data_IF_616585395835
#
_entry.id   IF_616585395835
#
_cell.length_a   1.000
_cell.length_b   1.000
_cell.length_c   1.000
_cell.angle_alpha   90.00
_cell.angle_beta   90.00
_cell.angle_gamma   90.00
#
_symmetry.space_group_name_H-M   'P 1'
#
loop_
_entity.id
_entity.type
_entity.pdbx_description
1 polymer ?
#
# COMPACT_ATOMS: atom_id res chain seq x y z
N UNK A 1 37.44 -12.58 -38.41
CA UNK A 1 37.92 -11.85 -37.45
C UNK A 1 36.69 -11.11 -36.90
N UNK A 2 35.93 -10.42 -37.84
CA UNK A 2 34.96 -9.58 -36.69
C UNK A 2 34.03 -10.59 -36.07
N UNK A 3 33.15 -11.43 -36.26
CA UNK A 3 32.47 -12.48 -35.74
C UNK A 3 33.15 -12.84 -34.88
N UNK A 4 34.52 -13.41 -34.71
CA UNK A 4 35.29 -14.04 -33.63
C UNK A 4 35.18 -12.99 -32.77
N UNK A 5 35.19 -11.33 -32.74
CA UNK A 5 35.21 -10.66 -31.98
C UNK A 5 34.33 -10.11 -30.90
N UNK A 6 33.08 -10.55 -32.02
CA UNK A 6 31.49 -10.28 -31.19
C UNK A 6 31.39 -11.64 -30.80
N UNK A 7 31.43 -12.82 -30.65
CA UNK A 7 31.55 -14.14 -30.27
C UNK A 7 32.38 -14.45 -28.66
N UNK A 8 33.59 -13.64 -29.16
CA UNK A 8 34.43 -13.72 -27.64
C UNK A 8 33.41 -12.20 -27.04
N UNK A 9 32.83 -11.23 -26.94
CA UNK A 9 32.50 -10.32 -26.31
C UNK A 9 31.19 -10.77 -25.74
N UNK A 10 30.21 -11.45 -26.17
CA UNK A 10 28.84 -12.29 -25.98
C UNK A 10 29.37 -12.88 -25.02
N UNK A 11 30.83 -14.40 -25.06
CA UNK A 11 31.21 -15.16 -23.83
C UNK A 11 31.37 -13.97 -22.87
N UNK A 12 31.89 -13.27 -23.01
CA UNK A 12 32.96 -12.36 -22.05
C UNK A 12 31.60 -11.53 -21.34
N UNK A 13 30.43 -11.19 -21.82
CA UNK A 13 29.34 -10.67 -21.10
C UNK A 13 28.52 -11.49 -20.23
N UNK A 14 28.18 -12.99 -20.97
CA UNK A 14 27.93 -13.95 -20.32
C UNK A 14 28.18 -14.58 -19.23
N UNK A 15 30.14 -14.63 -19.24
CA UNK A 15 30.74 -14.99 -17.68
C UNK A 15 30.10 -14.12 -16.88
N UNK A 16 30.59 -12.96 -17.06
CA UNK A 16 30.46 -11.13 -16.29
C UNK A 16 29.35 -10.90 -15.45
N UNK A 17 28.32 -11.44 -16.31
CA UNK A 17 26.42 -11.26 -15.84
C UNK A 17 26.52 -12.89 -14.86
N UNK A 18 27.17 -13.52 -15.18
CA UNK A 18 27.24 -14.82 -14.21
C UNK A 18 27.90 -14.35 -12.33
N UNK A 19 28.92 -13.55 -12.63
CA UNK A 19 29.78 -13.16 -11.86
C UNK A 19 28.65 -12.13 -10.97
N UNK A 20 28.09 -11.57 -11.61
CA UNK A 20 27.44 -9.84 -10.86
C UNK A 20 26.20 -10.98 -10.36
N UNK A 21 25.44 -11.54 -10.89
CA UNK A 21 24.29 -12.57 -10.28
C UNK A 21 24.89 -13.58 -9.17
N UNK A 22 26.04 -13.99 -9.19
CA UNK A 22 26.92 -14.84 -8.07
C UNK A 22 26.81 -13.73 -6.98
N UNK A 23 26.89 -12.49 -6.89
CA UNK A 23 27.24 -11.64 -5.92
C UNK A 23 26.48 -11.29 -4.73
N UNK A 24 26.90 -11.45 -3.18
CA UNK A 24 25.92 -11.36 -2.39
C UNK A 24 25.95 -10.65 -1.49
N UNK A 25 25.28 -10.09 -0.91
CA UNK A 25 24.80 -8.95 0.13
C UNK A 25 23.54 -8.92 0.57
N UNK A 26 23.35 -7.80 2.04
CA UNK A 26 22.22 -8.23 2.47
C UNK A 26 21.67 -6.45 2.69
N UNK A 27 20.29 -6.33 2.63
CA UNK A 27 19.85 -5.46 2.85
C UNK A 27 20.76 -4.66 4.58
N UNK A 28 20.88 -3.78 4.90
CA UNK A 28 21.23 -2.80 6.42
C UNK A 28 20.15 -1.60 6.57
N UNK A 29 19.10 -1.67 5.92
CA UNK A 29 18.17 -0.67 5.86
C UNK A 29 17.02 -1.47 6.13
N UNK A 30 15.68 -0.89 6.68
CA UNK A 30 14.59 -1.41 6.64
C UNK A 30 14.06 -0.50 5.23
N UNK A 31 12.76 -0.76 4.90
CA UNK A 31 12.14 -0.51 3.83
C UNK A 31 11.16 0.90 4.35
N UNK A 32 10.39 0.10 5.87
CA UNK A 32 9.73 1.09 6.30
C UNK A 32 10.31 2.00 7.10
N UNK A 33 11.58 1.89 7.73
CA UNK A 33 12.12 3.16 8.18
C UNK A 33 12.47 4.10 7.22
N UNK A 34 12.77 4.22 5.67
CA UNK A 34 13.19 4.92 4.73
C UNK A 34 12.61 5.28 4.32
N UNK A 35 11.49 4.35 3.36
CA UNK A 35 10.68 4.99 1.95
C UNK A 35 9.86 5.45 2.43
N UNK A 36 9.13 5.74 4.03
CA UNK A 36 8.20 6.51 4.47
C UNK A 36 8.85 8.06 3.98
N UNK A 37 9.33 8.32 4.21
CA UNK A 37 10.28 9.99 4.80
C UNK A 37 10.80 10.15 3.18
N UNK A 38 11.35 9.42 2.25
CA UNK A 38 11.19 9.52 0.85
C UNK A 38 10.17 10.15 -0.05
N UNK A 39 9.04 9.08 0.40
CA UNK A 39 7.71 9.84 -0.15
C UNK A 39 7.24 11.08 0.02
N UNK A 40 8.33 11.49 1.56
CA UNK A 40 7.43 13.11 1.66
C UNK A 40 8.03 13.85 0.73
N UNK A 41 9.05 13.69 0.53
CA UNK A 41 10.03 14.60 -0.47
C UNK A 41 9.29 14.53 -2.24
N UNK A 42 8.12 13.81 -2.39
CA UNK A 42 7.30 13.76 -3.68
C UNK A 42 6.17 14.53 -3.29
N UNK A 43 6.00 14.91 -2.41
CA UNK A 43 4.52 15.52 -1.67
C UNK A 43 3.05 14.72 -2.43
N UNK A 44 1.78 15.60 -2.03
CA UNK A 44 0.48 14.65 -2.60
C UNK A 44 -0.12 15.06 -3.31
N UNK A 45 0.31 15.43 -4.46
CA UNK A 45 -0.13 15.80 -5.58
C UNK A 45 1.01 15.93 -6.80
N UNK A 46 0.70 14.94 -7.72
CA UNK A 46 0.37 13.44 -7.54
C UNK A 46 0.69 12.72 -6.62
N UNK A 47 0.43 11.63 -5.97
CA UNK A 47 0.28 10.50 -5.16
C UNK A 47 1.34 9.29 -6.09
N UNK A 48 2.63 8.98 -5.47
CA UNK A 48 3.70 8.36 -5.75
C UNK A 48 3.89 6.72 -5.21
N UNK A 49 3.98 5.65 -6.02
CA UNK A 49 3.95 4.54 -5.43
C UNK A 49 5.82 4.11 -5.64
N UNK A 50 6.37 3.41 -4.72
CA UNK A 50 7.41 2.68 -4.62
C UNK A 50 7.79 1.30 -4.90
N UNK A 51 8.33 0.75 -5.84
CA UNK A 51 8.55 -0.95 -5.26
C UNK A 51 10.06 -1.23 -5.58
N UNK A 52 10.35 -1.51 -4.58
CA UNK A 52 11.88 -1.66 -3.92
C UNK A 52 12.50 -3.18 -4.56
N UNK A 53 13.32 -2.92 -5.32
CA UNK A 53 14.14 -4.40 -5.90
C UNK A 53 15.74 -4.31 -4.82
N UNK A 54 15.79 -5.28 -4.13
CA UNK A 54 17.45 -6.01 -3.85
C UNK A 54 17.53 -7.21 -3.39
N UNK A 55 17.52 -7.69 -4.53
CA UNK A 55 18.30 -8.85 -5.19
C UNK A 55 19.63 -8.45 -4.49
N UNK A 56 20.22 -9.51 -3.66
CA UNK A 56 22.07 -9.62 -2.91
C UNK A 56 22.63 -9.45 -4.22
N UNK A 57 22.55 -9.25 -5.49
CA UNK A 57 23.70 -8.95 -6.72
C UNK A 57 23.33 -7.44 -6.67
N UNK A 58 22.27 -6.61 -6.48
CA UNK A 58 22.12 -5.30 -6.64
C UNK A 58 22.43 -4.54 -5.37
N UNK A 59 22.58 -5.13 -4.22
CA UNK A 59 22.84 -4.97 -3.16
C UNK A 59 24.57 -4.86 -3.10
N UNK A 60 25.44 -5.88 -3.67
CA UNK A 60 26.45 -5.74 -3.88
C UNK A 60 27.23 -5.29 -4.62
N UNK A 61 26.25 -4.56 -6.16
CA UNK A 61 26.69 -3.22 -6.75
C UNK A 61 27.06 -2.32 -6.61
N UNK A 62 25.77 -2.18 -5.69
CA UNK A 62 25.17 -0.28 -5.00
C UNK A 62 26.49 -0.09 -3.98
N UNK A 63 27.56 -1.42 -3.54
CA UNK A 63 27.94 -1.02 -2.57
C UNK A 63 29.75 -0.78 -3.08
N UNK A 64 30.03 -1.16 -4.71
CA UNK A 64 31.22 -0.87 -5.23
C UNK A 64 31.77 0.33 -5.21
N UNK A 65 32.59 0.77 -4.93
CA UNK A 65 33.47 2.10 -5.00
C UNK A 65 33.19 2.91 -6.57
N UNK A 66 33.31 2.34 -7.61
CA UNK A 66 32.69 3.31 -8.91
C UNK A 66 31.25 2.97 -9.31
N UNK A 67 30.63 2.27 -8.51
CA UNK A 67 28.91 2.32 -8.42
C UNK A 67 28.19 3.75 -9.13
N UNK A 68 28.08 4.45 -8.03
CA UNK A 68 27.99 5.72 -8.38
C UNK A 68 28.11 6.50 -9.92
N UNK A 69 29.54 6.38 -10.24
CA UNK A 69 30.15 6.73 -11.77
C UNK A 69 29.49 5.76 -12.67
N UNK A 70 28.96 4.67 -12.59
CA UNK A 70 28.78 3.74 -13.47
C UNK A 70 27.34 3.65 -13.55
N UNK A 71 26.53 3.73 -12.35
CA UNK A 71 24.82 3.23 -12.48
C UNK A 71 24.00 5.04 -12.91
N UNK A 72 24.69 5.95 -12.19
CA UNK A 72 24.38 7.47 -12.73
C UNK A 72 24.50 8.07 -13.83
N UNK A 73 24.17 7.24 -15.11
CA UNK A 73 24.41 7.59 -16.49
C UNK A 73 22.88 6.85 -17.23
N UNK A 74 22.36 7.86 -18.37
CA UNK A 74 21.54 7.11 -19.01
C UNK A 74 21.21 5.90 -19.57
N UNK A 75 19.73 5.86 -19.88
CA UNK A 75 19.46 4.38 -19.88
C UNK A 75 19.79 3.67 -20.70
N UNK A 76 19.49 2.07 -21.26
CA UNK A 76 20.17 1.48 -22.17
C UNK A 76 19.83 1.52 -23.83
N UNK A 77 18.48 2.02 -23.90
CA UNK A 77 17.52 2.59 -25.34
C UNK A 77 17.13 3.92 -24.42
N UNK A 78 16.57 4.65 -25.47
CA UNK A 78 16.22 6.24 -25.40
C UNK A 78 14.58 5.99 -25.26
N UNK A 79 14.19 4.93 -25.35
CA UNK A 79 12.52 4.92 -25.23
C UNK A 79 12.33 4.31 -23.47
N UNK A 80 13.26 4.40 -22.51
CA UNK A 80 13.37 3.87 -21.55
C UNK A 80 13.07 5.23 -20.88
N UNK A 81 13.73 6.51 -21.37
CA UNK A 81 13.94 7.65 -20.41
C UNK A 81 12.33 8.32 -20.56
N UNK A 82 11.40 7.65 -21.11
CA UNK A 82 9.70 8.23 -20.62
C UNK A 82 9.28 7.85 -19.62
N UNK A 83 10.08 6.65 -19.15
CA UNK A 83 9.56 5.97 -17.89
C UNK A 83 10.51 6.09 -16.64
N UNK A 84 11.70 6.07 -17.02
CA UNK A 84 12.78 6.08 -15.81
C UNK A 84 13.14 7.74 -15.74
N UNK A 85 12.99 8.36 -16.45
CA UNK A 85 13.63 9.77 -16.26
C UNK A 85 15.40 9.74 -17.48
N UNK A 86 16.07 10.61 -17.15
CA UNK A 86 17.30 10.69 -17.89
C UNK A 86 18.45 10.56 -17.42
N UNK A 87 18.22 9.96 -15.72
CA UNK A 87 19.27 9.42 -15.11
C UNK A 87 18.78 8.80 -13.87
N UNK A 88 19.01 8.02 -13.00
CA UNK A 88 18.67 7.50 -11.66
C UNK A 88 19.52 9.02 -10.47
N UNK A 89 18.42 8.66 -9.39
CA UNK A 89 18.69 9.50 -8.19
C UNK A 89 19.61 8.47 -6.91
N UNK A 90 20.91 9.10 -7.20
CA UNK A 90 21.68 8.16 -6.17
C UNK A 90 21.34 9.21 -4.59
N UNK A 91 20.66 7.87 -3.62
CA UNK A 91 20.46 8.87 -2.29
C UNK A 91 21.44 8.07 -1.00
N UNK A 92 22.34 8.75 -0.79
CA UNK A 92 23.47 9.09 0.15
C UNK A 92 23.52 9.73 1.45
N UNK A 93 22.87 9.52 2.06
CA UNK A 93 22.97 10.07 3.65
C UNK A 93 21.53 11.03 3.60
N UNK A 94 20.92 11.98 3.24
CA UNK A 94 19.57 12.86 3.09
C UNK A 94 18.90 12.75 2.06
N UNK A 95 17.70 12.15 2.76
CA UNK A 95 16.99 12.37 0.98
C UNK A 95 16.58 13.13 0.55
N UNK A 96 16.19 14.39 1.11
CA UNK A 96 15.62 15.58 0.82
C UNK A 96 16.37 16.60 -0.05
N UNK A 97 17.97 16.18 0.05
CA UNK A 97 18.74 17.07 -0.18
C UNK A 97 19.37 15.97 -1.29
N UNK A 98 19.40 15.31 -2.01
CA UNK A 98 19.89 14.63 -2.62
C UNK A 98 18.69 14.36 -3.82
N UNK A 99 17.22 14.11 -3.79
CA UNK A 99 16.02 14.87 -4.82
C UNK A 99 15.74 16.34 -4.96
N UNK A 100 16.07 16.88 -4.24
CA UNK A 100 16.15 18.61 -4.28
C UNK A 100 17.79 18.63 -5.68
N UNK A 101 18.89 18.41 -5.24
CA UNK A 101 19.65 18.36 -6.54
C UNK A 101 19.74 17.82 -7.30
N UNK A 102 18.73 16.36 -7.45
CA UNK A 102 18.37 15.92 -8.77
C UNK A 102 16.98 16.39 -9.69
N UNK A 103 15.79 17.28 -8.65
CA UNK A 103 15.50 18.35 -9.23
C UNK A 103 15.62 19.46 -10.36
N UNK A 104 16.69 20.08 -9.36
CA UNK A 104 17.67 21.41 -10.07
C UNK A 104 18.24 20.61 -11.48
N UNK A 105 19.05 19.90 -11.39
CA UNK A 105 19.83 18.96 -12.53
C UNK A 105 19.05 18.81 -13.51
N UNK A 106 17.42 18.28 -13.17
CA UNK A 106 17.23 17.79 -14.18
C UNK A 106 15.81 19.68 -14.49
N UNK A 107 15.78 20.83 -14.14
CA UNK A 107 15.61 21.77 -14.56
C UNK A 107 16.66 22.23 -15.08
N UNK A 108 17.78 22.12 -14.96
CA UNK A 108 18.71 22.78 -16.07
C UNK A 108 18.43 22.34 -17.01
N UNK A 109 18.94 20.64 -17.20
CA UNK A 109 18.55 19.91 -18.42
C UNK A 109 17.42 19.96 -18.86
N UNK A 110 16.46 20.54 -18.43
CA UNK A 110 15.27 20.74 -19.21
C UNK A 110 15.54 22.47 -19.89
N UNK A 111 16.03 23.00 -19.39
CA UNK A 111 16.93 24.21 -20.24
C UNK A 111 17.58 24.31 -21.09
N UNK A 112 18.60 23.41 -21.31
CA UNK A 112 19.47 23.36 -22.40
C UNK A 112 18.96 22.81 -23.34
N UNK A 113 18.07 21.88 -23.17
CA UNK A 113 17.24 20.99 -24.29
C UNK A 113 16.38 21.98 -24.95
N UNK A 114 15.34 22.98 -24.25
CA UNK A 114 14.81 24.23 -24.65
C UNK A 114 15.34 25.26 -25.53
N UNK A 115 17.04 25.43 -24.53
CA UNK A 115 17.64 26.59 -25.59
C UNK A 115 18.02 25.94 -26.92
N UNK A 116 18.25 24.26 -27.37
CA UNK A 116 19.10 23.90 -28.23
C UNK A 116 17.35 23.21 -29.61
N UNK A 117 16.77 23.06 -28.98
CA UNK A 117 15.51 22.14 -29.77
C UNK A 117 14.28 22.66 -29.80
N UNK A 118 14.20 24.20 -29.26
CA UNK A 118 12.90 24.97 -29.27
C UNK A 118 11.83 24.66 -27.43
N UNK A 119 10.87 25.60 -27.40
CA UNK A 119 10.02 25.22 -26.18
C UNK A 119 9.46 24.07 -25.96
N UNK A 120 9.10 23.42 -24.92
CA UNK A 120 8.40 22.77 -24.39
C UNK A 120 7.77 22.65 -23.08
N UNK A 121 7.00 21.80 -22.36
CA UNK A 121 6.38 21.91 -21.64
C UNK A 121 7.52 21.22 -20.33
N UNK A 122 7.88 21.65 -19.70
CA UNK A 122 8.76 20.96 -18.64
C UNK A 122 7.80 19.96 -17.80
N UNK A 123 8.46 18.29 -17.93
CA UNK A 123 7.82 17.48 -16.65
C UNK A 123 7.64 17.57 -15.56
N UNK A 124 6.91 16.72 -14.75
CA UNK A 124 7.40 16.94 -13.15
C UNK A 124 9.29 16.52 -13.26
N UNK A 125 10.02 17.22 -12.35
CA UNK A 125 10.97 17.04 -11.97
C UNK A 125 11.57 15.72 -10.73
N UNK A 126 10.76 14.98 -10.38
CA UNK A 126 10.73 14.17 -9.29
C UNK A 126 11.55 12.98 -10.31
N UNK A 127 12.79 11.96 -9.41
CA UNK A 127 13.28 10.64 -10.09
C UNK A 127 12.00 9.59 -10.44
N UNK A 128 12.38 8.90 -11.45
CA UNK A 128 11.70 7.42 -11.14
C UNK A 128 11.88 6.45 -11.06
N UNK A 129 13.74 6.60 -10.98
CA UNK A 129 14.53 5.59 -10.03
C UNK A 129 15.58 6.27 -8.78
N UNK A 130 15.36 5.34 -7.86
CA UNK A 130 16.39 5.73 -7.12
C UNK A 130 17.31 4.29 -6.63
N UNK A 131 18.73 5.25 -5.69
CA UNK A 131 19.82 4.09 -6.23
C UNK A 131 19.92 4.48 -4.69
N UNK A 132 20.10 3.16 -3.67
CA UNK A 132 20.36 3.36 -1.87
C UNK A 132 20.52 2.28 -1.64
N UNK A 133 21.79 2.84 -1.45
CA UNK A 133 23.19 1.96 -1.21
C UNK A 133 22.69 1.22 0.60
N UNK A 134 22.89 -0.19 0.73
CA UNK A 134 21.96 -1.00 1.71
C UNK A 134 20.84 -1.10 1.84
N UNK A 135 19.83 -0.36 0.97
CA UNK A 135 18.53 -0.70 0.73
C UNK A 135 18.35 -1.22 -0.40
N UNK A 136 18.85 -0.90 -1.83
CA UNK A 136 18.21 -1.28 -3.39
C UNK A 136 17.80 -0.15 -4.07
N UNK A 137 17.68 -1.23 -5.08
CA UNK A 137 17.04 -0.28 -6.20
C UNK A 137 15.46 0.51 -5.98
N UNK A 138 14.87 1.23 -6.22
CA UNK A 138 13.52 1.80 -5.84
C UNK A 138 12.54 2.24 -7.62
N UNK A 139 12.11 1.35 -7.76
CA UNK A 139 11.59 2.09 -9.00
C UNK A 139 9.89 2.92 -8.38
N UNK A 140 9.66 4.29 -9.27
CA UNK A 140 8.88 5.09 -8.63
C UNK A 140 7.47 5.48 -9.89
N UNK A 141 6.77 5.29 -9.61
CA UNK A 141 5.67 5.84 -10.69
C UNK A 141 4.17 6.61 -9.86
N UNK A 142 3.12 6.59 -10.65
CA UNK A 142 1.90 7.46 -10.10
C UNK A 142 0.99 5.76 -10.22
N UNK A 143 1.29 4.90 -9.81
CA UNK A 143 0.36 3.87 -9.77
C UNK A 143 1.39 2.22 -9.27
N UNK A 144 0.81 1.37 -9.26
CA UNK A 144 2.05 -0.12 -8.47
C UNK A 144 2.41 -0.60 -10.15
N UNK A 145 1.68 -0.61 -10.83
CA UNK A 145 2.25 -1.33 -12.25
C UNK A 145 3.36 0.60 -13.06
N UNK A 146 3.41 1.22 -12.37
CA UNK A 146 4.32 2.44 -13.21
C UNK A 146 5.86 2.29 -13.06
N UNK A 147 5.53 2.04 -11.63
CA UNK A 147 6.30 1.83 -10.31
C UNK A 147 7.64 0.11 -10.90
N UNK A 148 6.85 -0.70 -10.90
CA UNK A 148 7.08 -2.02 -11.30
C UNK A 148 7.78 -1.87 -12.94
N UNK A 149 7.14 -1.26 -13.83
CA UNK A 149 7.93 -0.92 -15.31
C UNK A 149 9.01 -0.23 -14.72
N UNK A 150 9.54 1.14 -14.14
CA UNK A 150 10.52 1.37 -13.54
C UNK A 150 11.80 0.53 -13.06
N UNK A 151 11.13 0.01 -11.98
CA UNK A 151 12.24 -0.78 -11.79
C UNK A 151 12.70 -2.00 -12.57
N UNK A 152 11.99 -2.78 -13.26
CA UNK A 152 12.09 -3.86 -14.24
C UNK A 152 13.43 -3.30 -15.14
N UNK A 153 12.80 -2.09 -15.60
CA UNK A 153 13.51 -1.20 -16.57
C UNK A 153 14.90 -1.11 -15.95
N UNK A 154 15.04 -0.52 -14.54
CA UNK A 154 16.25 -0.14 -13.99
C UNK A 154 17.21 -1.53 -14.12
N UNK A 155 16.81 -2.63 -13.14
CA UNK A 155 17.35 -3.95 -13.21
C UNK A 155 17.87 -4.54 -13.75
N UNK A 156 17.29 -4.49 -15.04
CA UNK A 156 17.41 -4.64 -16.60
C UNK A 156 19.26 -4.35 -16.89
N UNK A 157 19.01 -2.66 -16.24
CA UNK A 157 19.70 -1.64 -17.06
C UNK A 157 20.74 -1.77 -16.36
N UNK A 158 21.08 -1.80 -14.51
CA UNK A 158 22.24 -1.87 -13.90
C UNK A 158 22.58 -3.93 -14.30
N UNK A 159 21.97 -4.78 -14.36
CA UNK A 159 22.48 -5.67 -15.24
C UNK A 159 23.51 -5.81 -15.96
N UNK A 160 22.64 -5.20 -16.94
CA UNK A 160 23.88 -4.92 -18.24
C UNK A 160 24.76 -4.11 -18.52
N UNK A 161 24.81 -3.06 -17.55
CA UNK A 161 26.08 -2.40 -17.12
C UNK A 161 27.16 -2.88 -16.14
N UNK A 162 26.89 -3.37 -15.37
CA UNK A 162 27.21 -4.46 -14.93
C UNK A 162 28.26 -5.38 -15.38
N UNK A 163 27.93 -6.09 -16.05
CA UNK A 163 28.07 -7.23 -16.90
C UNK A 163 29.37 -6.64 -18.23
N UNK A 164 29.04 -5.73 -18.48
CA UNK A 164 29.30 -5.05 -19.51
C UNK A 164 30.34 -3.92 -19.25
N UNK A 165 31.11 -4.19 -17.94
CA UNK A 165 31.83 -3.30 -17.62
C UNK A 165 33.63 -3.91 -18.34
N UNK A 166 33.94 -5.00 -18.31
CA UNK A 166 35.27 -4.90 -18.34
C UNK A 166 35.29 -5.56 -20.24
N UNK A 167 34.10 -4.83 -20.76
CA UNK A 167 34.18 -5.05 -22.24
C UNK A 167 34.67 -3.53 -22.38
N UNK A 168 34.18 -2.46 -21.71
CA UNK A 168 34.62 -0.90 -22.27
C UNK A 168 33.62 -0.23 -21.34
N UNK A 169 33.86 1.12 -21.50
CA UNK A 169 33.21 2.05 -20.95
C UNK A 169 31.74 2.51 -21.43
N UNK A 170 30.66 2.32 -20.91
CA UNK A 170 29.33 2.49 -20.96
C UNK A 170 29.39 3.77 -21.73
N UNK A 171 28.39 4.18 -22.51
CA UNK A 171 28.20 5.33 -23.12
C UNK A 171 26.92 5.29 -23.82
N UNK A 172 26.22 6.33 -23.03
CA UNK A 172 24.99 6.60 -23.13
C UNK A 172 24.41 7.77 -24.51
N UNK A 173 23.13 7.77 -24.32
CA UNK A 173 23.00 9.13 -25.82
C UNK A 173 23.49 10.31 -24.56
N UNK A 174 23.94 11.08 -25.35
CA UNK A 174 24.18 12.97 -25.03
C UNK A 174 22.59 13.41 -24.70
N UNK A 175 22.84 14.61 -23.56
CA UNK A 175 21.82 14.99 -23.05
C UNK A 175 20.44 15.35 -24.29
N UNK A 176 21.04 16.24 -25.25
CA UNK A 176 20.43 16.70 -26.26
C UNK A 176 19.44 15.34 -27.27
N UNK A 177 20.38 14.69 -27.35
CA UNK A 177 19.08 13.19 -27.89
C UNK A 177 18.51 12.73 -27.21
N UNK A 178 18.81 12.35 -25.77
CA UNK A 178 17.76 11.96 -24.97
C UNK A 178 16.61 12.49 -24.67
N UNK A 179 16.99 14.16 -24.56
CA UNK A 179 15.86 15.07 -24.52
C UNK A 179 14.64 15.32 -25.52
N UNK A 180 15.34 15.13 -26.75
CA UNK A 180 14.63 14.91 -28.04
C UNK A 180 13.63 13.42 -27.85
N UNK A 181 13.86 12.33 -27.46
CA UNK A 181 13.19 11.25 -27.20
C UNK A 181 12.08 11.38 -25.84
N UNK A 182 12.45 11.81 -24.57
CA UNK A 182 12.10 11.74 -23.40
C UNK A 182 10.77 13.43 -24.01
N UNK A 183 10.96 14.21 -24.37
CA UNK A 183 10.21 14.64 -24.84
C UNK A 183 9.45 14.99 -26.39
N UNK A 184 9.41 13.96 -26.72
CA UNK A 184 9.18 13.51 -27.93
C UNK A 184 7.44 13.44 -27.90
N UNK A 185 6.34 14.39 -28.33
CA UNK A 185 4.87 14.17 -28.30
C UNK A 185 4.18 12.87 -28.30
N UNK A 186 4.70 11.77 -29.35
CA UNK A 186 4.66 10.80 -29.49
C UNK A 186 4.87 9.74 -28.14
N UNK A 187 5.88 9.69 -28.28
CA UNK A 187 6.66 8.81 -26.68
C UNK A 187 5.48 9.43 -25.42
N UNK A 188 5.58 10.42 -25.03
CA UNK A 188 4.59 11.16 -23.92
C UNK A 188 2.80 10.80 -24.21
N UNK A 189 2.29 10.50 -25.32
CA UNK A 189 1.33 10.14 -25.62
C UNK A 189 0.87 8.69 -24.93
N UNK A 190 1.91 7.72 -25.06
CA UNK A 190 2.04 6.53 -24.33
C UNK A 190 1.75 6.57 -22.96
N UNK A 191 1.92 7.15 -22.28
CA UNK A 191 1.98 7.36 -20.85
C UNK A 191 0.43 7.73 -20.13
N UNK A 192 -0.55 8.05 -21.28
CA UNK A 192 -1.71 8.08 -21.05
C UNK A 192 -2.20 9.58 -20.92
N UNK A 193 -3.26 9.81 -21.37
CA UNK A 193 -3.83 11.25 -20.94
C UNK A 193 -5.06 11.41 -20.03
N UNK A 194 -5.33 10.38 -19.25
CA UNK A 194 -6.92 10.35 -18.58
C UNK A 194 -6.78 11.00 -17.41
N UNK A 195 -8.14 11.08 -16.67
CA UNK A 195 -7.81 11.67 -14.97
C UNK A 195 -7.79 11.04 -14.34
N UNK A 196 -6.65 10.94 -13.39
CA UNK A 196 -6.21 10.19 -12.57
C UNK A 196 -8.09 9.65 -11.91
N UNK A 197 -7.48 8.30 -11.19
CA UNK A 197 -8.64 7.84 -10.31
C UNK A 197 -8.88 8.68 -8.93
N UNK A 198 -9.68 8.32 -8.44
CA UNK A 198 -10.22 9.31 -6.81
C UNK A 198 -8.53 9.21 -6.03
N UNK A 199 -7.96 7.75 -6.05
CA UNK A 199 -7.01 7.02 -5.05
C UNK A 199 -5.66 6.95 -5.68
N UNK A 200 -5.65 7.53 -6.76
CA UNK A 200 -4.39 7.08 -7.97
C UNK A 200 -3.23 7.07 -6.92
N UNK A 201 -2.51 6.27 -6.97
CA UNK A 201 -0.87 6.43 -6.37
C UNK A 201 -1.41 6.08 -4.80
N UNK A 202 -2.17 6.01 -4.47
CA UNK A 202 -2.53 5.87 -2.92
C UNK A 202 -2.73 4.20 -2.38
N UNK A 203 -2.07 4.26 -1.38
CA UNK A 203 -1.84 2.63 -0.77
C UNK A 203 -2.53 2.63 0.55
N UNK A 204 -3.68 1.49 0.56
CA UNK A 204 -4.87 0.89 1.41
C UNK A 204 -4.01 -0.24 2.09
N UNK A 205 -3.98 -0.29 4.03
CA UNK A 205 -3.66 -1.32 4.48
C UNK A 205 -5.31 -1.68 5.25
N UNK A 206 -5.52 -3.06 5.21
CA UNK A 206 -6.67 -3.89 5.52
C UNK A 206 -6.16 -5.04 6.81
N UNK A 207 -6.66 -4.82 7.61
CA UNK A 207 -6.87 -5.95 8.58
C UNK A 207 -7.99 -7.03 8.68
N UNK A 208 -7.66 -8.29 8.65
CA UNK A 208 -8.70 -9.50 8.04
C UNK A 208 -9.28 -9.06 6.63
N UNK A 209 -8.20 -8.92 5.80
CA UNK A 209 -8.82 -8.19 4.42
C UNK A 209 -8.86 -9.58 4.07
N UNK A 210 -8.87 -11.18 4.69
CA UNK A 210 -9.30 -11.82 3.77
C UNK A 210 -11.08 -12.16 3.99
N UNK A 211 -11.42 -11.63 5.30
CA UNK A 211 -12.67 -11.42 5.54
C UNK A 211 -13.74 -11.02 4.33
N UNK A 212 -15.16 -11.12 4.62
CA UNK A 212 -16.09 -10.89 3.97
C UNK A 212 -16.31 -9.46 3.82
N UNK A 213 -16.29 -8.06 5.03
CA UNK A 213 -15.94 -6.96 4.75
C UNK A 213 -14.46 -6.36 4.30
N UNK A 214 -13.74 -7.06 4.45
CA UNK A 214 -12.40 -6.82 4.10
C UNK A 214 -12.14 -6.98 2.83
N UNK A 215 -12.58 -8.03 1.99
CA UNK A 215 -13.04 -7.93 0.70
C UNK A 215 -13.77 -6.95 0.05
N UNK A 216 -15.04 -6.54 0.50
CA UNK A 216 -15.48 -5.79 -0.10
C UNK A 216 -15.28 -4.13 -0.09
N UNK A 217 -14.25 -4.01 1.02
CA UNK A 217 -13.87 -2.48 1.22
C UNK A 217 -12.75 -2.63 0.25
N UNK A 218 -11.55 -4.00 0.03
CA UNK A 218 -10.57 -3.81 -1.15
C UNK A 218 -11.08 -3.35 -2.08
N UNK A 219 -12.28 -4.30 -2.67
CA UNK A 219 -12.54 -4.25 -3.98
C UNK A 219 -13.23 -2.41 -4.43
N UNK A 220 -13.84 -1.74 -3.40
CA UNK A 220 -14.31 -0.89 -3.67
C UNK A 220 -13.33 0.35 -3.56
N UNK A 221 -11.87 0.11 -2.73
CA UNK A 221 -10.51 1.14 -2.90
C UNK A 221 -10.39 1.30 -4.14
N UNK A 222 -9.98 -0.52 -4.88
CA UNK A 222 -9.56 -0.72 -5.81
C UNK A 222 -10.25 -0.08 -6.99
N UNK A 223 -11.48 0.05 -7.02
CA UNK A 223 -12.24 0.82 -8.12
C UNK A 223 -11.66 1.87 -7.91
N UNK A 224 -11.61 2.42 -7.04
CA UNK A 224 -11.28 4.00 -6.64
C UNK A 224 -9.88 3.94 -7.39
N UNK A 225 -9.23 2.91 -7.25
CA UNK A 225 -7.46 3.54 -8.15
C UNK A 225 -6.52 3.15 -6.77
N UNK A 226 -6.83 3.11 -5.57
CA UNK A 226 -5.93 2.72 -4.80
C UNK A 226 -5.13 1.30 -5.25
N UNK A 227 -3.87 1.24 -4.52
CA UNK A 227 -3.43 -0.64 -4.18
C UNK A 227 -3.52 -0.97 -2.85
N UNK A 228 -3.57 -2.31 -2.62
CA UNK A 228 -4.32 -2.74 -1.58
C UNK A 228 -3.48 -3.40 -1.15
N UNK A 229 -3.34 -3.61 -0.07
CA UNK A 229 -2.12 -4.91 1.07
C UNK A 229 -3.31 -5.17 2.10
N UNK A 230 -3.81 -6.72 1.72
CA UNK A 230 -4.48 -7.77 2.90
C UNK A 230 -3.58 -8.06 3.74
N UNK A 231 -3.64 -8.01 5.08
CA UNK A 231 -3.26 -8.24 6.03
C UNK A 231 -3.96 -9.48 6.66
N UNK A 232 -3.94 -10.22 7.05
CA UNK A 232 -4.76 -11.63 7.62
C UNK A 232 -3.84 -12.35 8.42
N UNK A 233 -4.31 -13.02 8.90
CA UNK A 233 -3.80 -14.35 10.54
C UNK A 233 -3.59 -15.77 9.31
N UNK A 234 -4.69 -15.90 8.35
CA UNK A 234 -4.77 -16.46 7.25
C UNK A 234 -4.05 -16.36 5.60
N UNK A 235 -2.73 -16.45 6.05
CA UNK A 235 -2.35 -16.39 4.67
C UNK A 235 -2.57 -16.52 3.34
N UNK A 236 -3.44 -17.87 3.26
CA UNK A 236 -3.98 -18.85 2.03
C UNK A 236 -5.50 -18.31 1.81
N UNK A 237 -5.69 -17.83 2.48
CA UNK A 237 -7.26 -17.17 2.40
C UNK A 237 -7.00 -15.40 1.97
N UNK A 238 -5.90 -15.06 2.26
CA UNK A 238 -5.63 -13.83 1.74
C UNK A 238 -4.95 -13.49 0.92
N UNK A 239 -4.05 -14.60 0.35
CA UNK A 239 -4.22 -15.01 -1.45
C UNK A 239 -5.07 -15.35 -2.39
N UNK A 240 -5.87 -16.27 -1.94
CA UNK A 240 -6.87 -16.25 -2.79
C UNK A 240 -7.92 -15.00 -3.17
N UNK A 241 -8.49 -14.37 -1.77
CA UNK A 241 -8.55 -12.89 -1.83
C UNK A 241 -8.24 -11.82 -3.11
N UNK A 242 -6.51 -12.47 -2.46
CA UNK A 242 -6.16 -11.16 -3.57
C UNK A 242 -5.92 -11.80 -4.99
N UNK A 243 -5.94 -13.11 -5.01
CA UNK A 243 -6.26 -13.51 -6.89
C UNK A 243 -7.71 -13.20 -7.50
N UNK A 244 -9.16 -13.21 -6.52
CA UNK A 244 -9.98 -12.60 -7.02
C UNK A 244 -10.09 -11.12 -7.51
N UNK A 245 -9.37 -10.50 -6.23
CA UNK A 245 -8.98 -8.74 -5.98
C UNK A 245 -8.31 -8.45 -7.58
N UNK A 246 -7.06 -9.10 -7.70
CA UNK A 246 -6.01 -9.03 -9.28
C UNK A 246 -5.17 -8.19 -8.54
N UNK A 247 -4.40 -8.35 -9.80
CA UNK A 247 -2.57 -8.23 -9.44
C UNK A 247 -2.44 -6.93 -8.54
N UNK A 248 -3.17 -5.93 -8.79
CA UNK A 248 -2.99 -4.64 -7.48
C UNK A 248 -3.02 -4.74 -6.03
N UNK A 249 -3.03 -6.13 -5.64
CA UNK A 249 -3.43 -6.53 -4.48
C UNK A 249 -2.50 -7.31 -3.84
N UNK A 250 -1.33 -6.91 -2.42
CA UNK A 250 -0.85 -7.87 -2.13
C UNK A 250 -1.15 -8.24 -0.48
N UNK A 251 -1.08 -9.03 -0.55
CA UNK A 251 -1.50 -10.48 1.13
C UNK A 251 -0.51 -10.87 1.22
N UNK A 252 -0.70 -10.57 2.73
CA UNK A 252 0.40 -10.43 3.86
C UNK A 252 -0.18 -11.40 4.60
N UNK A 253 0.83 -12.19 5.06
CA UNK A 253 0.01 -12.29 6.94
C UNK A 253 0.52 -11.73 7.74
N UNK A 254 -0.45 -11.51 8.86
CA UNK A 254 -0.18 -10.97 10.30
C UNK A 254 -1.26 -11.15 10.76
N UNK A 255 -0.42 -11.34 11.99
CA UNK A 255 -0.85 -11.34 13.65
C UNK A 255 -1.58 -10.30 14.50
N UNK A 256 -2.88 -9.58 14.09
CA UNK A 256 -3.07 -8.49 14.62
C UNK A 256 -2.39 -8.17 16.40
N UNK A 257 -2.97 -9.14 16.44
CA UNK A 257 -2.73 -9.25 18.38
C UNK A 257 -0.86 -9.21 18.39
N UNK A 258 0.08 -9.32 17.66
CA UNK A 258 1.93 -9.14 17.65
C UNK A 258 2.08 -8.16 16.88
N UNK A 259 2.86 -7.24 17.64
CA UNK A 259 3.51 -6.28 17.47
C UNK A 259 4.30 -6.50 16.40
N UNK A 260 5.58 -7.16 16.59
CA UNK A 260 6.75 -7.84 15.57
C UNK A 260 6.20 -8.36 14.16
N UNK A 261 4.37 -9.16 14.51
CA UNK A 261 4.33 -9.81 13.40
C UNK A 261 3.61 -8.36 12.46
N UNK A 262 3.00 -7.28 12.98
CA UNK A 262 2.13 -6.18 12.45
C UNK A 262 4.14 -5.48 11.68
N UNK A 263 4.86 -5.16 12.16
CA UNK A 263 5.96 -4.49 11.99
C UNK A 263 6.70 -5.24 10.50
N UNK A 264 6.76 -6.37 10.47
CA UNK A 264 7.24 -7.67 9.30
C UNK A 264 6.03 -7.29 8.36
N UNK A 265 4.76 -7.00 8.89
CA UNK A 265 3.76 -7.14 7.68
C UNK A 265 3.93 -5.79 6.87
N UNK A 266 4.29 -4.43 7.61
CA UNK A 266 4.38 -3.43 7.21
C UNK A 266 5.52 -2.96 6.74
N UNK A 267 6.65 -3.63 7.01
CA UNK A 267 7.89 -3.92 6.27
C UNK A 267 7.88 -4.46 4.68
N UNK A 268 6.65 -5.31 4.41
CA UNK A 268 6.88 -5.88 2.90
C UNK A 268 5.86 -5.08 2.16
N UNK A 269 4.42 -4.45 3.24
CA UNK A 269 3.82 -2.84 2.68
C UNK A 269 4.76 -2.61 2.05
N UNK A 270 5.21 -1.99 3.11
CA UNK A 270 6.59 -0.82 2.57
C UNK A 270 7.92 -0.91 1.24
N UNK A 271 7.92 -2.42 0.79
CA UNK A 271 9.05 -2.95 0.11
C UNK A 271 8.27 -2.81 -1.32
N UNK A 272 7.04 -3.07 -1.49
CA UNK A 272 6.08 -3.42 -2.47
C UNK A 272 5.70 -1.95 -2.97
N UNK A 273 4.98 -1.00 -1.92
CA UNK A 273 4.56 0.45 -2.15
C UNK A 273 5.28 1.43 -1.46
N UNK A 274 6.19 1.04 -1.04
CA UNK A 274 7.43 2.43 -0.04
C UNK A 274 6.61 3.03 0.59
N UNK A 275 5.31 2.93 1.29
CA UNK A 275 4.23 3.50 2.58
C UNK A 275 2.92 3.36 2.50
N UNK A 276 2.29 4.37 3.01
CA UNK A 276 0.81 3.35 3.10
C UNK A 276 -0.19 5.03 3.47
N UNK A 277 -1.13 5.12 2.95
CA UNK A 277 -1.85 5.91 2.91
C UNK A 277 -3.26 5.97 3.50
N UNK A 278 -4.02 5.33 3.25
CA UNK A 278 -5.08 4.18 4.29
C UNK A 278 -5.08 3.22 4.55
N UNK A 279 -5.04 3.32 6.30
CA UNK A 279 -5.64 2.61 7.43
C UNK A 279 -6.76 1.81 7.63
N UNK A 280 -7.14 1.04 7.57
CA UNK A 280 -8.44 0.12 7.73
C UNK A 280 -7.88 -1.28 8.73
N UNK A 281 -8.48 -0.33 9.82
CA UNK A 281 -8.32 -1.46 11.20
C UNK A 281 -9.57 -2.24 11.07
N UNK A 282 -9.69 -3.62 10.83
CA UNK A 282 -10.99 -4.56 10.42
C UNK A 282 -10.86 -5.66 10.72
N UNK A 283 -10.21 -6.20 10.83
CA UNK A 283 -10.15 -7.46 11.95
C UNK A 283 -10.59 -7.79 13.57
N UNK A 284 -11.15 -8.77 13.41
CA UNK A 284 -12.11 -8.65 14.42
C UNK A 284 -12.84 -10.26 14.61
N UNK A 285 -12.98 -10.75 16.03
CA UNK A 285 -13.29 -12.08 16.22
C UNK A 285 -14.68 -11.78 17.15
N UNK A 286 -15.75 -12.58 17.35
CA UNK A 286 -16.80 -12.47 18.01
C UNK A 286 -17.20 -14.33 19.04
N UNK A 287 -17.67 -14.15 19.79
CA UNK A 287 -18.49 -15.05 20.89
C UNK A 287 -19.60 -14.97 21.36
N UNK A 288 -20.36 -15.41 21.45
CA UNK A 288 -21.73 -15.25 21.81
C UNK A 288 -22.23 -16.32 23.16
N UNK A 289 -22.17 -15.19 23.97
CA UNK A 289 -22.18 -15.88 25.39
C UNK A 289 -23.24 -15.40 26.65
N UNK A 290 -23.94 -15.49 27.53
CA UNK A 290 -23.93 -14.30 28.72
C UNK A 290 -22.95 -14.44 29.21
N UNK A 291 -23.22 -13.46 30.12
CA UNK A 291 -21.82 -12.65 31.08
C UNK A 291 -21.80 -13.99 31.96
N UNK A 292 -22.66 -14.24 32.02
CA UNK A 292 -22.77 -15.06 33.69
C UNK A 292 -21.81 -16.78 32.94
N UNK A 293 -22.29 -17.33 32.00
CA UNK A 293 -21.18 -18.49 30.98
C UNK A 293 -20.04 -17.61 30.52
N UNK A 294 -19.97 -16.77 30.26
CA UNK A 294 -18.24 -16.52 29.33
C UNK A 294 -17.68 -16.93 29.75
N UNK A 295 -17.11 -17.69 29.12
CA UNK A 295 -15.38 -18.18 29.62
C UNK A 295 -14.54 -17.11 29.59
N UNK A 296 -13.57 -16.88 30.84
CA UNK A 296 -12.55 -15.97 30.54
C UNK A 296 -11.55 -16.07 29.44
N UNK A 297 -11.39 -16.89 28.87
CA UNK A 297 -10.42 -17.19 27.71
C UNK A 297 -10.70 -16.62 26.51
N UNK A 298 -11.99 -16.76 26.22
CA UNK A 298 -13.04 -16.18 24.68
C UNK A 298 -13.21 -14.62 25.30
N UNK A 299 -12.88 -14.16 26.14
CA UNK A 299 -13.22 -12.67 26.74
C UNK A 299 -11.92 -12.05 26.88
N UNK A 300 -10.67 -13.06 26.67
CA UNK A 300 -9.12 -12.21 26.71
C UNK A 300 -8.77 -12.18 25.18
N UNK A 301 -9.15 -12.93 24.67
CA UNK A 301 -8.89 -13.64 22.95
C UNK A 301 -9.67 -12.50 22.02
N UNK A 302 -11.18 -12.30 22.02
CA UNK A 302 -11.74 -11.12 22.18
C UNK A 302 -11.42 -9.51 21.68
N UNK A 303 -10.88 -9.44 23.52
CA UNK A 303 -10.20 -8.03 23.82
C UNK A 303 -8.81 -7.78 23.04
N UNK A 304 -8.18 -9.05 22.76
CA UNK A 304 -6.90 -9.43 22.25
C UNK A 304 -6.64 -8.45 20.60
N UNK A 305 -7.87 -9.46 20.01
CA UNK A 305 -8.20 -9.13 18.65
C UNK A 305 -8.35 -7.64 18.55
N UNK A 306 -9.48 -7.69 18.72
CA UNK A 306 -10.60 -6.86 18.66
C UNK A 306 -10.48 -5.15 19.09
N UNK A 307 -9.37 -4.86 20.57
CA UNK A 307 -8.97 -3.55 21.01
C UNK A 307 -7.37 -3.72 20.91
N UNK A 308 -6.75 -4.43 21.65
CA UNK A 308 -5.44 -4.49 21.77
C UNK A 308 -4.69 -4.72 20.11
N UNK A 309 -5.52 -5.70 19.14
CA UNK A 309 -4.92 -5.45 17.78
C UNK A 309 -5.18 -4.22 17.24
N UNK A 310 -6.31 -3.72 17.40
CA UNK A 310 -6.47 -2.02 16.84
C UNK A 310 -5.50 -1.09 16.83
N UNK A 311 -5.58 -1.25 18.68
CA UNK A 311 -4.16 -0.33 19.31
C UNK A 311 -2.92 -0.46 18.58
N UNK A 312 -2.15 -2.36 18.42
CA UNK A 312 -1.08 -2.01 18.20
C UNK A 312 -1.15 -1.87 16.52
N UNK A 313 -2.25 -1.88 15.27
CA UNK A 313 -2.11 -1.47 14.00
C UNK A 313 -2.18 0.00 13.83
N UNK A 314 -3.03 0.62 15.03
CA UNK A 314 -2.95 1.98 14.88
C UNK A 314 -1.58 2.66 15.42
N UNK A 315 -0.58 1.63 16.37
CA UNK A 315 1.12 2.22 16.81
C UNK A 315 1.48 2.26 15.49
N UNK A 316 1.28 1.17 15.05
CA UNK A 316 2.51 0.82 13.93
C UNK A 316 2.17 1.32 12.65
N UNK A 317 1.10 1.21 11.80
CA UNK A 317 1.14 2.44 10.66
C UNK A 317 0.93 4.02 11.12
N UNK A 318 0.84 4.37 12.25
CA UNK A 318 0.65 5.89 12.76
C UNK A 318 1.95 5.86 12.23
N UNK A 319 3.07 5.32 12.60
CA UNK A 319 4.52 5.65 12.75
C UNK A 319 4.86 5.84 11.13
N UNK A 320 4.30 5.27 10.77
CA UNK A 320 5.00 5.23 9.18
C UNK A 320 3.73 6.35 8.88
N UNK A 321 2.51 6.92 8.51
CA UNK A 321 2.05 7.52 8.57
C UNK A 321 2.73 9.06 8.86
N UNK A 322 3.43 9.27 10.21
CA UNK A 322 4.17 10.25 10.68
C UNK A 322 5.59 10.51 9.69
N UNK A 323 6.38 9.46 9.69
CA UNK A 323 7.42 9.46 8.95
C UNK A 323 7.26 10.15 7.94
N UNK A 324 5.78 9.35 6.91
CA UNK A 324 5.89 9.59 5.70
C UNK A 324 5.43 11.70 5.45
N UNK A 325 4.59 11.94 6.16
CA UNK A 325 4.32 13.49 6.31
C UNK A 325 3.45 13.86 5.51
N UNK A 326 2.66 13.04 5.03
CA UNK A 326 1.96 13.32 3.48
C UNK A 326 0.25 13.55 3.92
N UNK A 327 -0.22 13.37 5.29
CA UNK A 327 -1.22 13.06 5.81
C UNK A 327 -1.86 11.58 5.49
N UNK A 328 -2.87 11.27 5.75
CA UNK A 328 -3.57 10.29 5.62
C UNK A 328 -5.16 10.12 6.34
N UNK A 329 -5.45 9.17 6.00
CA UNK A 329 -6.72 8.68 6.49
C UNK A 329 -6.78 7.18 7.22
N UNK A 330 -7.55 7.26 8.15
CA UNK A 330 -7.75 5.96 9.22
C UNK A 330 -9.31 5.52 9.35
N UNK A 331 -9.60 4.68 8.91
CA UNK A 331 -10.89 4.08 9.30
C UNK A 331 -11.40 2.75 9.75
N UNK A 332 -11.47 2.89 11.06
CA UNK A 332 -12.01 1.46 11.99
C UNK A 332 -13.10 1.22 11.72
N UNK A 333 -13.24 0.13 11.08
CA UNK A 333 -14.83 -0.93 11.19
C UNK A 333 -15.06 -1.54 12.67
N UNK A 334 -15.53 -0.65 13.34
CA UNK A 334 -16.13 -0.27 14.57
C UNK A 334 -17.61 -1.60 14.58
N UNK A 335 -18.72 -1.34 14.96
CA UNK A 335 -19.95 -1.99 15.08
C UNK A 335 -21.25 -0.94 15.17
N UNK A 336 -22.44 -1.28 15.13
CA UNK A 336 -23.31 -0.81 16.03
C UNK A 336 -23.94 -1.53 17.00
N UNK A 337 -23.18 -1.94 17.73
CA UNK A 337 -22.57 -2.50 19.01
C UNK A 337 -22.11 -1.27 19.88
N UNK A 338 -21.61 -0.67 19.27
CA UNK A 338 -21.24 0.22 20.30
C UNK A 338 -21.94 1.76 20.89
N UNK A 339 -23.19 1.72 19.82
CA UNK A 339 -24.22 2.53 20.04
C UNK A 339 -25.00 1.60 20.95
N UNK A 340 -25.50 0.08 20.30
CA UNK A 340 -26.95 -0.55 20.86
C UNK A 340 -26.57 -1.74 21.01
N UNK A 341 -25.68 -2.00 22.11
CA UNK A 341 -24.95 -3.41 22.42
C UNK A 341 -26.84 -4.54 22.28
N UNK A 342 -25.58 -5.85 22.00
CA UNK A 342 -27.04 -7.09 22.30
C UNK A 342 -26.92 -8.28 23.08
N UNK A 343 -27.82 -8.24 23.85
CA UNK A 343 -27.37 -9.79 24.49
C UNK A 343 -26.71 -10.69 24.03
N UNK A 344 -26.07 -11.52 25.12
CA UNK A 344 -24.57 -12.21 24.64
C UNK A 344 -23.82 -11.97 24.01
N UNK A 345 -23.55 -10.74 23.70
CA UNK A 345 -22.40 -10.23 23.21
C UNK A 345 -21.72 -9.35 24.11
N UNK A 346 -21.34 -9.57 25.13
CA UNK A 346 -20.43 -8.74 26.31
C UNK A 346 -18.84 -8.81 25.77
N UNK A 347 -18.34 -9.86 25.60
CA UNK A 347 -16.54 -8.83 25.42
C UNK A 347 -17.11 -8.38 24.26
N UNK A 348 -17.44 -8.96 22.62
CA UNK A 348 -17.71 -8.15 21.71
C UNK A 348 -17.99 -6.78 21.62
N UNK A 349 -18.82 -6.50 22.29
CA UNK A 349 -19.22 -5.53 22.69
C UNK A 349 -18.47 -4.14 23.30
N UNK A 350 -18.00 -5.08 24.37
CA UNK A 350 -17.03 -3.76 25.03
C UNK A 350 -15.78 -4.19 24.30
N UNK A 351 -15.01 -4.69 23.69
CA UNK A 351 -14.02 -4.59 22.56
C UNK A 351 -14.16 -3.54 21.55
N UNK A 352 -14.82 -3.95 20.77
CA UNK A 352 -15.37 -2.75 19.60
C UNK A 352 -16.20 -1.45 20.25
N UNK A 353 -16.16 -1.23 21.79
CA UNK A 353 -16.48 0.51 22.49
C UNK A 353 -15.26 0.91 22.57
N UNK A 354 -14.23 0.20 23.20
CA UNK A 354 -12.47 0.17 23.95
C UNK A 354 -11.85 0.80 22.76
N UNK A 355 -11.76 0.05 21.50
CA UNK A 355 -11.46 0.16 20.17
C UNK A 355 -11.98 1.29 19.41
N UNK A 356 -13.17 1.61 19.55
CA UNK A 356 -13.90 3.05 18.56
C UNK A 356 -13.65 4.15 19.95
N UNK A 357 -13.34 4.37 21.03
CA UNK A 357 -13.32 5.26 21.77
C UNK A 357 -11.36 5.58 21.35
N UNK A 358 -10.66 4.48 21.43
CA UNK A 358 -9.16 4.73 20.83
C UNK A 358 -9.17 5.50 19.81
N UNK A 359 -9.98 5.09 18.21
CA UNK A 359 -10.10 5.82 17.31
C UNK A 359 -10.16 7.38 17.38
N UNK A 360 -10.98 7.71 17.97
CA UNK A 360 -11.19 9.14 19.00
C UNK A 360 -9.85 9.83 19.58
N UNK A 361 -9.47 9.03 20.02
CA UNK A 361 -8.13 9.61 20.59
C UNK A 361 -6.77 9.92 19.52
N UNK A 362 -6.82 8.32 19.03
CA UNK A 362 -6.13 8.89 17.62
C UNK A 362 -6.58 10.00 16.85
N UNK A 363 -8.03 10.21 16.64
CA UNK A 363 -8.57 11.50 15.71
C UNK A 363 -7.62 12.82 16.37
N UNK A 364 -7.82 12.87 18.15
CA UNK A 364 -7.05 14.20 18.59
C UNK A 364 -5.53 14.21 18.25
N UNK A 365 -4.84 13.16 18.69
CA UNK A 365 -3.65 13.27 18.32
C UNK A 365 -2.70 13.48 17.10
N UNK A 366 -3.84 13.19 16.20
CA UNK A 366 -2.71 13.08 14.60
C UNK A 366 -3.45 14.27 13.85
N UNK A 367 -4.35 14.95 14.23
CA UNK A 367 -4.89 15.81 13.31
C UNK A 367 -4.24 17.13 13.06
N UNK A 368 -3.66 17.20 13.93
CA UNK A 368 -1.37 18.37 13.68
C UNK A 368 -0.69 17.95 12.52
N UNK A 369 -0.99 16.34 11.89
CA UNK A 369 -0.06 15.43 11.18
C UNK A 369 -1.09 15.42 10.04
N UNK A 370 -2.09 15.88 9.79
CA UNK A 370 -3.23 15.77 8.62
C UNK A 370 -3.93 14.40 8.62
N UNK A 371 -3.82 13.43 9.46
CA UNK A 371 -4.28 12.35 9.36
C UNK A 371 -5.49 12.49 9.74
N UNK A 372 -6.59 12.18 9.15
CA UNK A 372 -7.68 11.75 10.12
C UNK A 372 -8.53 10.60 10.05
N UNK A 373 -9.30 10.21 11.36
CA UNK A 373 -9.33 8.55 12.19
C UNK A 373 -11.06 9.09 12.15
N UNK A 374 -11.73 7.95 11.34
CA UNK A 374 -12.93 8.27 11.23
C UNK A 374 -13.05 6.62 11.42
N UNK A 375 -14.55 6.58 11.73
CA UNK A 375 -15.34 5.21 12.25
C UNK A 375 -16.27 4.73 11.41
N UNK A 376 -16.39 3.60 10.83
CA UNK A 376 -17.78 3.15 10.38
C UNK A 376 -18.30 1.87 11.42
N UNK A 377 -19.70 1.76 11.23
CA UNK A 377 -20.10 1.06 12.36
C UNK A 377 -20.84 0.11 11.51
N UNK A 378 -20.91 -1.05 11.04
CA UNK A 378 -21.49 -1.42 10.37
C UNK A 378 -22.86 -2.47 11.16
N UNK A 379 -23.59 -2.69 10.61
CA UNK A 379 -24.74 -4.52 11.08
C UNK A 379 -24.20 -5.60 10.60
N UNK A 380 -25.03 -6.29 10.91
CA UNK A 380 -24.66 -7.57 10.06
C UNK A 380 -24.02 -7.63 8.50
N UNK A 381 -23.17 -8.02 8.34
CA UNK A 381 -22.75 -8.23 7.15
C UNK A 381 -22.07 -9.94 7.07
N UNK A 382 -23.34 -10.73 5.81
CA UNK A 382 -22.96 -12.30 5.72
C UNK A 382 -22.08 -13.00 5.25
N UNK A 383 -21.87 -12.00 4.05
CA UNK A 383 -21.11 -12.19 2.89
C UNK A 383 -20.62 -11.03 1.88
N UNK A 384 -19.68 -11.43 1.21
CA UNK A 384 -19.03 -10.44 0.00
C UNK A 384 -19.14 -11.43 -1.13
N UNK A 385 -20.15 -11.78 -1.93
CA UNK A 385 -20.13 -12.51 -3.01
C UNK A 385 -20.48 -13.70 -2.59
N UNK A 386 -19.09 -14.91 -3.17
CA UNK A 386 -19.04 -16.27 -2.58
C UNK A 386 -18.10 -16.33 -1.36
N UNK A 387 -17.67 -15.05 -1.18
CA UNK A 387 -16.69 -15.03 0.47
C UNK A 387 -17.91 -15.40 1.84
N UNK A 388 -18.13 -16.26 2.39
CA UNK A 388 -18.67 -16.25 3.97
C UNK A 388 -17.85 -15.29 4.77
N UNK A 389 -18.88 -14.80 5.90
CA UNK A 389 -18.04 -14.37 7.16
C UNK A 389 -17.57 -15.23 7.64
N UNK A 390 -16.39 -15.21 8.08
CA UNK A 390 -15.65 -16.34 9.29
C UNK A 390 -16.61 -15.94 10.32
N UNK A 391 -17.02 -14.85 11.00
CA UNK A 391 -17.75 -14.18 12.25
C UNK A 391 -18.97 -14.97 12.53
N UNK A 392 -19.70 -14.57 11.17
CA UNK A 392 -20.91 -15.81 10.94
C UNK A 392 -21.20 -16.81 11.20
N UNK A 393 -19.93 -17.77 10.52
CA UNK A 393 -19.81 -18.94 10.27
C UNK A 393 -19.23 -19.27 12.02
N UNK A 394 -18.66 -18.73 12.84
CA UNK A 394 -18.71 -18.91 13.93
C UNK A 394 -19.57 -18.49 15.21
N UNK A 395 -20.61 -17.62 14.91
CA UNK A 395 -21.23 -17.20 16.16
C UNK A 395 -22.79 -17.53 15.10
N UNK A 396 -22.97 -17.37 14.01
CA UNK A 396 -24.49 -17.67 13.54
C UNK A 396 -25.45 -19.01 13.95
N UNK A 397 -24.82 -19.56 13.97
CA UNK A 397 -25.32 -21.03 14.44
C UNK A 397 -26.01 -21.08 15.92
N UNK A 398 -25.41 -20.24 17.09
CA UNK A 398 -25.45 -20.18 18.36
C UNK A 398 -26.67 -19.04 18.70
N UNK A 399 -26.56 -18.21 17.71
CA UNK A 399 -27.35 -16.87 17.36
C UNK A 399 -28.76 -17.59 16.93
N UNK A 400 -28.81 -18.22 15.87
CA UNK A 400 -29.91 -18.72 15.11
C UNK A 400 -30.57 -19.28 16.80
N UNK A 401 -29.78 -20.33 17.26
CA UNK A 401 -30.75 -21.34 18.27
C UNK A 401 -31.33 -20.58 19.61
N UNK A 402 -30.68 -19.62 19.83
CA UNK A 402 -30.58 -18.60 20.81
C UNK A 402 -32.21 -17.81 20.53
N UNK A 403 -32.41 -17.84 19.38
CA UNK A 403 -33.70 -17.04 18.82
C UNK A 403 -34.73 -17.90 18.41
N UNK A 404 -34.77 -19.38 18.55
CA UNK A 404 -35.52 -20.36 17.48
C UNK A 404 -35.04 -20.19 16.18
N UNK A 405 -34.30 -20.00 15.11
CA UNK A 405 -34.40 -19.58 14.33
C UNK A 405 -33.61 -20.81 13.19
N UNK A 406 -33.17 -20.54 12.09
CA UNK A 406 -32.48 -21.63 11.25
C UNK A 406 -31.53 -20.41 10.55
N UNK A 407 -30.71 -20.83 10.31
CA UNK A 407 -29.63 -19.75 9.76
C UNK A 407 -30.04 -19.01 8.61
N UNK A 408 -30.75 -19.51 7.44
CA UNK A 408 -31.56 -18.82 6.20
C UNK A 408 -32.78 -17.90 7.34
N UNK A 409 -33.25 -17.97 8.57
CA UNK A 409 -34.10 -17.20 8.72
C UNK A 409 -33.58 -16.32 9.93
N UNK A 410 -32.47 -16.58 10.13
CA UNK A 410 -31.64 -15.21 10.99
C UNK A 410 -30.65 -14.27 9.62
N UNK A 411 -30.52 -14.29 8.68
CA UNK A 411 -30.35 -13.20 8.10
C UNK A 411 -31.80 -12.81 7.61
N UNK A 412 -32.66 -13.08 7.22
CA UNK A 412 -34.00 -12.24 7.18
C UNK A 412 -34.44 -11.46 8.50
N UNK A 413 -34.48 -12.31 10.01
CA UNK A 413 -34.13 -11.66 11.12
C UNK A 413 -33.75 -10.25 11.29
N UNK A 414 -32.00 -10.17 10.46
CA UNK A 414 -31.12 -9.25 10.49
C UNK A 414 -31.64 -8.02 9.33
N UNK A 415 -32.36 -8.48 8.67
CA UNK A 415 -33.03 -7.56 7.57
C UNK A 415 -34.17 -6.97 7.85
N UNK A 416 -34.83 -7.80 8.42
CA UNK A 416 -36.20 -6.82 8.59
C UNK A 416 -36.18 -6.02 10.05
N UNK A 417 -35.25 -6.50 11.07
CA UNK A 417 -34.69 -5.50 11.92
C UNK A 417 -34.63 -3.73 12.00
N UNK A 418 -34.07 -3.66 10.57
CA UNK A 418 -33.43 -2.29 10.54
C UNK A 418 -35.13 -1.68 9.56
N UNK A 419 -34.91 -0.31 9.59
CA UNK A 419 -36.20 0.45 8.78
C UNK A 419 -36.33 -0.03 7.57
N UNK A 420 -34.77 0.40 6.68
CA UNK A 420 -34.89 0.27 5.39
C UNK A 420 -35.13 -1.15 4.31
N UNK A 421 -35.79 -2.40 5.25
CA UNK A 421 -35.80 -3.68 5.23
C UNK A 421 -34.37 -4.23 4.49
N UNK A 422 -33.55 -3.63 4.36
CA UNK A 422 -32.28 -4.16 3.28
C UNK A 422 -31.19 -5.11 4.00
N UNK A 423 -30.47 -5.98 3.50
CA UNK A 423 -29.07 -6.14 4.05
C UNK A 423 -28.26 -4.92 4.08
N UNK A 424 -27.06 -5.28 4.74
CA UNK A 424 -26.25 -4.91 4.67
C UNK A 424 -24.86 -5.12 4.02
N UNK A 425 -24.36 -4.98 3.18
CA UNK A 425 -23.47 -5.56 2.19
C UNK A 425 -22.34 -4.99 2.52
N UNK A 426 -21.25 -5.64 2.28
CA UNK A 426 -19.80 -5.29 2.02
C UNK A 426 -19.51 -4.40 1.39
N UNK A 427 -19.65 -4.52 0.26
CA UNK A 427 -19.88 -2.83 -0.30
C UNK A 427 -20.52 -1.76 0.00
N UNK A 428 -21.20 -1.71 0.48
CA UNK A 428 -22.00 -0.83 1.36
C UNK A 428 -21.10 -0.28 2.09
N UNK A 429 -20.35 -0.81 3.36
CA UNK A 429 -19.28 -0.65 3.85
C UNK A 429 -18.48 -0.14 3.16
N UNK A 430 -17.49 -0.86 2.39
CA UNK A 430 -16.52 -0.10 1.33
C UNK A 430 -16.66 1.11 0.72
N UNK A 431 -17.95 1.40 0.66
CA UNK A 431 -18.19 2.79 -0.05
C UNK A 431 -18.00 4.09 1.02
N UNK A 432 -18.93 3.60 2.51
CA UNK A 432 -18.50 4.44 3.59
C UNK A 432 -17.22 4.64 4.13
N UNK A 433 -16.57 4.16 3.51
CA UNK A 433 -14.63 3.45 4.35
C UNK A 433 -14.32 4.35 2.76
N UNK A 434 -14.28 4.60 1.82
CA UNK A 434 -13.97 5.23 0.33
C UNK A 434 -14.47 6.84 1.29
N UNK A 435 -15.77 7.47 1.10
CA UNK A 435 -16.31 8.30 1.38
C UNK A 435 -15.19 9.01 2.27
N UNK A 436 -14.51 8.66 3.59
CA UNK A 436 -13.56 8.99 4.47
C UNK A 436 -12.24 9.10 4.00
N UNK A 437 -11.70 7.82 3.19
CA UNK A 437 -10.54 7.20 2.51
C UNK A 437 -10.44 8.29 1.46
N UNK A 438 -11.02 8.77 1.15
CA UNK A 438 -11.08 10.12 -0.31
C UNK A 438 -11.44 11.34 0.36
N UNK A 439 -11.17 11.50 2.01
CA UNK A 439 -11.33 12.45 2.19
C UNK A 439 -12.33 13.78 2.02
N UNK A 440 -13.45 13.43 0.92
CA UNK A 440 -14.17 14.28 0.49
C UNK A 440 -15.24 15.26 1.09
N UNK A 441 -15.15 15.21 2.77
CA UNK A 441 -15.74 16.43 3.71
C UNK A 441 -14.03 16.61 4.67
N UNK A 442 -13.93 17.87 5.00
CA UNK A 442 -12.72 18.21 6.03
C UNK A 442 -13.37 17.49 7.08
N UNK A 443 -13.26 16.02 7.88
CA UNK A 443 -14.23 15.11 8.62
C UNK A 443 -13.09 14.66 9.63
N UNK A 444 -12.59 14.72 10.74
CA UNK A 444 -11.89 13.50 11.81
C UNK A 444 -12.60 13.52 13.10
N UNK A 445 -13.08 11.98 13.43
CA UNK A 445 -13.88 11.79 14.79
C UNK A 445 -15.17 11.76 14.55
N UNK A 446 -15.40 11.89 12.94
CA UNK A 446 -16.93 10.85 12.38
C UNK A 446 -17.02 9.75 12.28
N UNK A 447 -18.19 9.40 12.37
CA UNK A 447 -18.68 7.95 12.27
C UNK A 447 -19.91 7.88 11.30
N UNK A 448 -20.09 6.92 10.46
CA UNK A 448 -20.85 6.62 9.93
C UNK A 448 -21.66 4.86 10.15
N UNK A 449 -22.74 4.99 10.57
CA UNK A 449 -23.58 3.68 10.61
C UNK A 449 -24.40 3.33 9.28
N UNK A 450 -24.05 1.67 8.98
CA UNK A 450 -23.95 1.03 7.65
C UNK A 450 -24.91 -0.29 8.18
N UNK A 451 -26.14 0.23 8.76
CA UNK A 451 -26.89 -0.34 9.46
C UNK A 451 -28.31 -0.56 8.82
N UNK A 452 -28.82 0.14 7.86
CA UNK A 452 -30.61 -0.31 7.06
C UNK A 452 -31.54 0.69 8.45
N UNK A 453 -30.48 1.28 9.37
CA UNK A 453 -31.75 2.14 10.18
C UNK A 453 -32.13 0.88 11.12
N UNK A 454 -31.11 0.84 12.03
CA UNK A 454 -31.27 0.37 13.53
C UNK A 454 -31.43 1.22 14.30
N UNK A 455 -32.89 1.89 14.88
CA UNK A 455 -33.53 2.69 15.44
C UNK A 455 -32.83 2.77 17.24
N UNK A 456 -32.36 1.61 17.81
CA UNK A 456 -31.52 1.48 18.71
C UNK A 456 -30.62 2.46 18.62
N UNK A 457 -29.79 2.28 17.73
CA UNK A 457 -28.30 3.10 17.46
C UNK A 457 -28.09 4.09 16.89
N UNK A 458 -29.48 4.94 17.11
CA UNK A 458 -29.32 6.43 16.28
C UNK A 458 -28.36 6.64 17.07
N UNK A 459 -27.66 7.85 17.29
CA UNK A 459 -26.70 8.55 18.12
C UNK A 459 -28.33 9.94 19.01
N UNK A 460 -27.77 9.42 20.18
CA UNK A 460 -28.64 10.63 21.22
C UNK A 460 -27.89 11.86 21.97
#
# INVERSE_FOLDING_TARGET
IHRELVSLAEQQYADDKQVVLAATAKPRLKASEVLPSIRNCYGNEPHFVFELRDPAWILALLEQDDAQQLLISPPLTPDHAIRTKSLPCWIDGEPSASIDAYAIAYHDYFQRGCKARGSRTELDNLPRLLLIPGLGLVGVGTSAKAAGIAADIAEHTLLTKAAAKNLGAYKGLDDLNLFDMEYWSLEQAKLGSGKPAELAGQVAVITGGAGAIGEGIAQVLLNAGASVALLDYDLDAAVNTAARLGPQVLAVKADVTDADSLDAALEQVCRQFGGINIVVPNAGVAHSASILDHELSDWQRINDVNQTGVFLTLRACGRILKAQATGGAVVLISSKNVLAPGADFSAYSASKAGAHQLAKVAALEWASDDICVNMVCPDAVFRAGDNSSGLWDEIGPDRAKSRGLSSDELEEFYRDRCLLKTEVSATAVGEAVLFFAARRTPTTGGVINVDGGVAAAFPR
#
